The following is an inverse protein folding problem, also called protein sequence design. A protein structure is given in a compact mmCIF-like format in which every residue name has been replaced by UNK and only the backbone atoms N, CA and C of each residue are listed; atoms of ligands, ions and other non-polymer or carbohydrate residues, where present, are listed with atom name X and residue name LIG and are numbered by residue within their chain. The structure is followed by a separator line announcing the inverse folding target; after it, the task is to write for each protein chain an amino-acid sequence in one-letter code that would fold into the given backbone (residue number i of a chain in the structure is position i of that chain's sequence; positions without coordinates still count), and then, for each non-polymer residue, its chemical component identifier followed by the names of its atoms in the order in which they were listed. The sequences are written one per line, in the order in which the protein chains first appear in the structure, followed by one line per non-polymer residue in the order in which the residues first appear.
data_IF_935068867353
#
_entry.id   IF_935068867353
#
_cell.length_a   1.000
_cell.length_b   1.000
_cell.length_c   1.000
_cell.angle_alpha   90.00
_cell.angle_beta   90.00
_cell.angle_gamma   90.00
#
_symmetry.space_group_name_H-M   'P 1'
#
loop_
_entity.id
_entity.type
_entity.pdbx_description
1 polymer ?
#
# COMPACT_ATOMS: atom_id res chain seq x y z
N UNK A 1 -7.55 2.32 14.34
CA UNK A 1 -5.67 3.44 14.08
C UNK A 1 -6.06 3.37 12.60
N UNK A 2 -5.93 4.38 12.28
CA UNK A 2 -5.72 4.86 10.86
C UNK A 2 -4.19 4.11 10.38
N UNK A 3 -4.11 3.32 9.54
CA UNK A 3 -2.86 3.31 8.73
C UNK A 3 -2.75 3.80 7.79
N UNK A 4 -1.10 3.90 7.34
CA UNK A 4 -1.06 4.92 6.38
C UNK A 4 -1.26 4.50 4.65
N UNK A 5 -1.64 5.62 3.96
CA UNK A 5 -2.33 4.92 2.50
C UNK A 5 -1.04 5.87 1.29
N UNK A 6 -0.11 5.14 1.14
CA UNK A 6 0.44 5.68 -0.15
C UNK A 6 -0.12 5.24 -1.36
N UNK A 7 -0.53 5.98 -1.71
CA UNK A 7 -1.60 6.18 -3.37
C UNK A 7 -0.56 6.87 -4.12
N UNK A 8 0.62 7.07 -4.41
CA UNK A 8 1.48 7.39 -5.30
C UNK A 8 2.81 6.67 -5.22
N UNK A 9 3.64 7.14 -6.45
CA UNK A 9 5.42 6.50 -6.76
C UNK A 9 5.47 7.11 -5.39
N UNK A 10 5.86 8.37 -5.28
CA UNK A 10 6.30 9.19 -4.36
C UNK A 10 6.59 8.19 -3.01
N UNK A 11 5.25 8.52 -2.58
CA UNK A 11 4.67 8.10 -1.32
C UNK A 11 5.01 6.49 -1.53
N UNK A 12 5.39 5.95 -2.22
CA UNK A 12 5.64 4.07 -2.33
C UNK A 12 7.48 3.98 -1.92
N UNK A 13 7.48 4.61 -2.63
CA UNK A 13 9.14 4.98 -2.59
C UNK A 13 9.77 5.84 -1.30
N UNK A 14 9.04 6.64 -0.57
CA UNK A 14 9.23 7.27 0.82
C UNK A 14 9.12 5.89 1.99
N UNK A 15 7.92 5.13 2.16
CA UNK A 15 7.51 3.88 2.58
C UNK A 15 8.78 2.90 2.58
N UNK A 16 9.22 2.50 1.31
CA UNK A 16 10.23 1.38 1.03
C UNK A 16 11.19 2.17 1.30
N UNK A 17 11.72 3.07 1.13
CA UNK A 17 13.14 3.65 1.50
C UNK A 17 13.37 3.12 3.26
N UNK A 18 12.39 4.04 3.91
CA UNK A 18 12.11 3.96 5.06
C UNK A 18 12.20 2.87 5.97
N UNK A 19 11.09 1.55 5.60
CA UNK A 19 11.24 0.19 5.66
C UNK A 19 12.58 -0.45 5.50
N UNK A 20 12.98 -0.34 4.38
CA UNK A 20 14.74 -0.90 4.52
C UNK A 20 15.82 0.20 4.99
N UNK A 21 15.68 0.76 5.32
CA UNK A 21 16.58 2.14 6.72
C UNK A 21 16.23 1.51 8.00
N UNK A 22 15.06 1.69 8.08
CA UNK A 22 14.85 0.86 9.91
C UNK A 22 15.03 -1.02 9.62
N UNK A 23 15.15 -1.68 8.55
CA UNK A 23 14.77 -3.36 8.63
C UNK A 23 13.79 -3.46 9.58
N UNK A 24 12.76 -2.43 9.06
CA UNK A 24 11.74 -3.13 10.21
C UNK A 24 10.04 -3.67 8.86
N UNK A 25 9.23 -3.78 8.93
CA UNK A 25 8.09 -4.07 8.41
C UNK A 25 7.44 -3.09 9.08
N UNK A 26 5.92 -2.61 7.86
CA UNK A 26 4.83 -1.51 8.41
C UNK A 26 3.76 -1.79 7.50
N UNK A 27 2.59 -2.25 8.87
CA UNK A 27 1.49 -2.32 8.07
C UNK A 27 0.70 -1.04 7.25
N UNK A 28 0.26 -1.32 6.16
CA UNK A 28 -0.31 -0.06 5.41
C UNK A 28 -1.73 -0.40 4.86
N UNK A 29 -2.53 0.66 5.24
CA UNK A 29 -4.27 0.34 4.70
C UNK A 29 -4.46 -0.13 3.62
N UNK A 30 -3.57 -0.94 2.84
CA UNK A 30 -4.20 -1.63 1.21
C UNK A 30 -4.75 -2.89 1.92
N UNK A 31 -5.85 -3.30 1.70
CA UNK A 31 -7.15 -4.73 1.87
C UNK A 31 -7.85 -4.48 1.05
N UNK A 32 -8.08 -6.60 1.37
CA UNK A 32 -9.56 -6.49 0.17
C UNK A 32 -10.35 -7.48 1.13
N UNK A 33 -10.29 -7.03 2.55
CA UNK A 33 -11.28 -7.23 3.52
C UNK A 33 -12.74 -7.82 3.38
N UNK A 34 -13.49 -6.89 2.45
CA UNK A 34 -14.76 -6.59 1.95
C UNK A 34 -14.91 -7.53 0.88
N UNK A 35 -14.15 -7.68 -0.02
CA UNK A 35 -14.24 -8.54 -1.05
C UNK A 35 -12.69 -9.22 -1.96
N UNK A 36 -12.97 -10.27 -1.64
CA UNK A 36 -11.49 -11.02 -2.13
C UNK A 36 -10.76 -10.51 -3.39
N UNK A 37 -9.59 -10.44 -3.71
CA UNK A 37 -9.09 -9.68 -4.61
C UNK A 37 -9.35 -8.47 -4.88
N UNK A 38 -10.30 -7.62 -4.54
CA UNK A 38 -10.39 -6.58 -4.55
C UNK A 38 -10.06 -5.25 -3.62
N UNK A 39 -8.38 -4.79 -3.85
CA UNK A 39 -7.89 -4.32 -3.14
C UNK A 39 -8.35 -2.99 -2.90
N UNK A 40 -8.45 -2.13 -2.30
CA UNK A 40 -8.63 -0.81 -1.78
C UNK A 40 -8.37 -0.37 -0.92
N UNK A 41 -8.00 1.60 -0.58
CA UNK A 41 -7.24 1.83 1.09
C UNK A 41 -8.60 2.40 1.93
N UNK A 42 -7.62 1.48 2.56
CA UNK A 42 -9.19 2.06 3.95
C UNK A 42 -9.67 3.33 4.14
N UNK A 43 -9.07 4.48 3.57
CA UNK A 43 -9.17 5.87 4.55
C UNK A 43 -10.21 6.09 3.46
N UNK A 44 -10.38 6.19 2.37
CA UNK A 44 -11.39 6.50 1.06
C UNK A 44 -12.11 5.47 0.62
N UNK A 45 -11.74 4.48 0.18
CA UNK A 45 -11.87 3.18 -0.60
C UNK A 45 -11.89 2.70 -1.87
N UNK A 46 -10.69 3.95 -1.79
CA UNK A 46 -10.49 4.03 -3.81
C UNK A 46 -9.24 3.02 -3.76
N UNK A 47 -9.56 2.32 -5.03
CA UNK A 47 -9.69 1.23 -5.77
C UNK A 47 -7.98 1.31 -5.52
N UNK A 48 -6.78 0.23 -5.99
CA UNK A 48 -5.52 -0.23 -5.86
C UNK A 48 -5.55 0.60 -7.27
N UNK A 49 -4.88 1.61 -7.28
CA UNK A 49 -4.02 1.71 -9.17
C UNK A 49 -3.35 0.76 -9.76
N UNK A 50 -3.52 0.20 -11.34
CA UNK A 50 -2.50 -0.37 -11.37
C UNK A 50 -0.66 -0.39 -11.71
N UNK A 51 -0.53 0.80 -11.65
CA UNK A 51 0.71 1.15 -12.01
C UNK A 51 1.63 0.89 -10.08
N UNK A 52 0.75 1.32 -8.91
CA UNK A 52 1.31 0.54 -7.67
C UNK A 52 1.31 -1.06 -7.51
N UNK A 53 0.23 -1.45 -8.17
CA UNK A 53 -0.74 -3.08 -8.41
C UNK A 53 0.93 -3.52 -8.74
N UNK A 54 1.46 -3.43 -9.56
CA UNK A 54 2.65 -4.15 -10.65
C UNK A 54 3.59 -3.81 -9.50
N UNK A 55 3.89 -2.37 -8.84
CA UNK A 55 5.10 -2.62 -7.75
C UNK A 55 5.05 -3.41 -6.24
N UNK A 56 3.80 -3.13 -5.77
CA UNK A 56 3.26 -4.23 -4.58
C UNK A 56 3.28 -5.74 -4.49
N UNK A 57 2.80 -6.13 -5.83
CA UNK A 57 2.96 -7.71 -6.25
C UNK A 57 3.50 -7.99 -7.25
N UNK A 58 4.38 -7.94 -8.08
CA UNK A 58 6.15 -7.79 -8.79
C UNK A 58 6.50 -9.61 -7.92
N UNK A 59 6.67 -9.88 -8.62
CA UNK A 59 7.22 -11.41 -8.14
C UNK A 59 8.83 -11.03 -7.64
#
# INVERSE_FOLDING_TARGET
MNLYTPKSLSKLYIIKTVTETLQEDVWVGLNDVSSENNFVWEDDQSSLNLTLRTLLFAP
#
